data_IF_391662041023
#
_entry.id   IF_391662041023
#
_cell.length_a   1.000
_cell.length_b   1.000
_cell.length_c   1.000
_cell.angle_alpha   90.00
_cell.angle_beta   90.00
_cell.angle_gamma   90.00
#
_symmetry.space_group_name_H-M   'P 1'
#
loop_
_entity.id
_entity.type
_entity.pdbx_description
1 polymer ?
#
# COMPACT_ATOMS: atom_id res chain seq x y z
N UNK A 1 5.46 -19.42 11.93
CA UNK A 1 4.18 -20.83 12.14
C UNK A 1 3.44 -20.48 13.61
N UNK A 2 1.92 -19.86 13.05
CA UNK A 2 1.22 -19.69 14.71
C UNK A 2 1.06 -20.99 15.24
N UNK A 3 0.48 -20.99 16.13
CA UNK A 3 0.21 -21.97 17.32
C UNK A 3 -0.67 -22.80 16.64
N UNK A 4 -1.36 -22.81 15.48
CA UNK A 4 -2.55 -23.88 15.02
C UNK A 4 -1.77 -24.67 14.66
N UNK A 5 -1.07 -24.15 13.36
CA UNK A 5 -0.16 -24.62 12.26
C UNK A 5 0.75 -25.86 13.33
N UNK A 6 1.71 -24.98 14.28
CA UNK A 6 2.66 -26.14 14.82
C UNK A 6 1.84 -26.92 15.60
N UNK A 7 0.45 -26.92 15.96
CA UNK A 7 -0.27 -27.99 16.74
C UNK A 7 -0.30 -30.00 16.01
N UNK A 8 0.13 -29.60 14.20
CA UNK A 8 0.10 -30.19 13.22
C UNK A 8 1.47 -30.70 13.29
N UNK A 9 2.10 -32.12 13.35
CA UNK A 9 3.61 -32.54 13.26
C UNK A 9 4.16 -32.61 12.28
N UNK A 10 3.36 -32.94 11.00
CA UNK A 10 3.79 -32.47 9.75
C UNK A 10 4.36 -31.39 9.31
N UNK A 11 3.55 -30.18 9.49
CA UNK A 11 3.60 -29.20 9.11
C UNK A 11 4.68 -28.56 9.75
N UNK A 12 4.57 -29.00 11.25
CA UNK A 12 5.98 -28.36 12.31
C UNK A 12 6.88 -29.26 11.73
N UNK A 13 7.18 -30.37 11.01
CA UNK A 13 8.44 -30.74 10.71
C UNK A 13 8.84 -30.50 9.14
N UNK A 14 7.88 -30.05 8.58
CA UNK A 14 8.00 -29.69 7.32
C UNK A 14 8.56 -28.36 7.22
N UNK A 15 8.78 -27.18 8.02
CA UNK A 15 8.64 -25.79 8.53
C UNK A 15 10.17 -26.38 8.72
N UNK A 16 10.41 -27.53 9.94
CA UNK A 16 12.34 -27.11 10.41
C UNK A 16 12.80 -27.56 9.44
N UNK A 17 12.56 -28.76 8.43
CA UNK A 17 13.22 -29.34 7.17
C UNK A 17 13.50 -28.35 6.34
N UNK A 18 12.39 -27.21 6.18
CA UNK A 18 13.18 -25.88 5.65
C UNK A 18 14.05 -24.97 5.90
N UNK A 19 14.28 -25.08 7.58
CA UNK A 19 14.71 -23.74 8.52
C UNK A 19 16.21 -24.10 7.96
N UNK A 20 16.31 -25.68 8.17
CA UNK A 20 17.99 -26.44 7.99
C UNK A 20 18.18 -26.49 7.02
N UNK A 21 17.14 -26.44 5.41
CA UNK A 21 17.76 -26.34 4.49
C UNK A 21 18.40 -25.07 4.10
N UNK A 22 17.36 -24.04 4.46
CA UNK A 22 17.84 -22.60 4.32
C UNK A 22 19.55 -22.41 5.32
N UNK A 23 19.29 -22.97 6.34
CA UNK A 23 20.51 -22.94 7.42
C UNK A 23 22.08 -23.42 6.62
N UNK A 24 21.59 -24.30 5.83
CA UNK A 24 22.51 -24.93 5.37
C UNK A 24 23.70 -24.13 4.07
N UNK A 25 22.74 -22.84 3.61
CA UNK A 25 22.89 -22.05 2.71
C UNK A 25 24.00 -20.99 3.24
N UNK A 26 24.95 -21.12 2.42
CA UNK A 26 26.34 -19.69 2.86
C UNK A 26 26.68 -19.47 1.56
N UNK A 27 26.23 -17.94 1.55
CA UNK A 27 26.40 -17.47 0.08
C UNK A 27 25.62 -15.91 0.09
N UNK A 28 26.91 -15.14 -0.35
CA UNK A 28 27.01 -13.60 -0.14
C UNK A 28 25.41 -13.09 -0.78
N UNK A 29 25.24 -13.73 -1.29
CA UNK A 29 24.10 -13.13 -2.71
C UNK A 29 22.71 -13.53 -2.04
N UNK A 30 22.54 -14.24 -0.47
CA UNK A 30 21.65 -14.59 -0.22
C UNK A 30 21.62 -14.37 1.42
N UNK A 31 20.51 -14.23 1.90
CA UNK A 31 20.25 -14.32 3.30
C UNK A 31 20.20 -15.12 4.29
N UNK A 32 21.46 -15.59 5.09
CA UNK A 32 21.26 -16.30 6.48
C UNK A 32 20.07 -16.53 7.03
N UNK A 33 20.33 -17.89 7.30
CA UNK A 33 19.35 -17.73 8.52
C UNK A 33 20.15 -18.55 9.46
N UNK A 34 20.05 -18.13 10.77
CA UNK A 34 20.86 -18.35 12.03
C UNK A 34 20.58 -19.11 12.79
N UNK A 35 19.03 -19.39 12.68
CA UNK A 35 18.44 -20.18 14.18
C UNK A 35 17.50 -20.65 13.69
N UNK A 36 16.34 -21.27 14.11
CA UNK A 36 15.04 -22.04 14.62
C UNK A 36 14.61 -22.22 15.93
N UNK A 37 13.33 -22.27 16.62
CA UNK A 37 13.35 -22.24 17.46
C UNK A 37 11.60 -22.04 17.95
N UNK A 38 11.41 -22.19 19.07
CA UNK A 38 10.01 -22.36 19.64
C UNK A 38 9.65 -21.24 20.80
N UNK A 39 8.77 -20.20 20.84
CA UNK A 39 8.39 -18.80 21.53
C UNK A 39 7.02 -18.98 21.76
N UNK A 40 6.06 -19.37 22.77
CA UNK A 40 4.86 -19.37 22.65
C UNK A 40 3.96 -20.07 21.94
N UNK A 41 4.62 -21.45 21.84
CA UNK A 41 3.55 -22.49 20.76
C UNK A 41 4.10 -22.26 19.05
N UNK A 42 4.88 -20.57 19.23
CA UNK A 42 4.79 -20.54 17.66
C UNK A 42 6.38 -20.96 17.30
N UNK A 43 6.59 -21.26 16.45
CA UNK A 43 7.88 -22.24 15.83
C UNK A 43 8.13 -21.23 14.63
N UNK A 44 9.76 -20.33 15.00
CA UNK A 44 10.53 -19.44 13.96
C UNK A 44 11.74 -19.63 13.30
N UNK A 45 12.40 -19.07 12.32
CA UNK A 45 13.47 -19.11 12.34
C UNK A 45 13.94 -17.71 11.88
N UNK A 46 15.05 -17.23 12.81
CA UNK A 46 15.71 -15.74 12.44
C UNK A 46 16.62 -15.77 11.29
N UNK A 47 16.28 -14.79 10.85
CA UNK A 47 17.11 -14.75 9.39
C UNK A 47 17.77 -13.24 9.40
N UNK A 48 18.96 -12.59 8.50
CA UNK A 48 19.34 -12.06 8.47
C UNK A 48 18.65 -10.45 8.11
N UNK A 49 18.73 -9.34 9.42
CA UNK A 49 17.91 -8.47 9.52
C UNK A 49 18.77 -7.66 7.96
N UNK A 50 18.27 -6.80 6.98
CA UNK A 50 18.66 -6.22 6.11
C UNK A 50 17.57 -4.95 6.49
N UNK A 51 18.17 -3.55 6.04
CA UNK A 51 16.99 -2.54 5.65
C UNK A 51 17.31 -2.18 4.09
N UNK A 52 16.47 -2.81 3.44
CA UNK A 52 16.32 -3.00 2.28
C UNK A 52 14.39 -2.96 1.69
N UNK A 53 14.43 -2.54 0.47
CA UNK A 53 13.00 -2.48 -0.37
C UNK A 53 13.15 -3.63 -0.68
N UNK A 54 12.45 -4.33 -1.34
CA UNK A 54 11.66 -5.33 -2.13
C UNK A 54 11.71 -5.13 -3.49
N UNK A 55 12.19 -6.02 -4.61
CA UNK A 55 12.27 -5.20 -6.00
C UNK A 55 10.53 -5.26 -6.03
N UNK A 56 9.75 -5.81 -5.15
CA UNK A 56 7.96 -5.56 -5.34
C UNK A 56 7.59 -4.55 -5.34
N UNK A 57 8.24 -4.19 -3.72
CA UNK A 57 7.78 -2.56 -3.77
C UNK A 57 8.40 -1.75 -4.59
N UNK A 58 9.52 -1.71 -4.90
CA UNK A 58 10.18 -0.86 -5.83
C UNK A 58 9.19 -0.55 -7.28
N UNK A 59 8.46 -1.66 -7.54
CA UNK A 59 8.16 -2.00 -8.83
C UNK A 59 6.48 -1.25 -8.79
N UNK A 60 5.72 -1.37 -7.31
CA UNK A 60 4.49 -0.89 -7.17
C UNK A 60 5.07 0.68 -6.98
N UNK A 61 5.85 0.85 -6.61
CA UNK A 61 6.51 2.55 -6.60
C UNK A 61 7.00 3.38 -7.37
N UNK A 62 7.22 2.82 -8.71
CA UNK A 62 6.97 3.29 -9.57
C UNK A 62 8.57 3.58 -9.96
N UNK A 63 9.25 2.93 -9.01
CA UNK A 63 10.79 3.63 -8.86
C UNK A 63 11.75 3.28 -9.89
N UNK A 64 12.75 4.21 -10.76
CA UNK A 64 13.32 3.38 -12.11
C UNK A 64 14.69 3.75 -11.20
N UNK A 65 15.56 2.49 -11.39
CA UNK A 65 16.75 2.26 -10.83
C UNK A 65 17.56 2.41 -12.31
N UNK A 66 18.65 3.17 -11.54
CA UNK A 66 20.26 3.65 -12.73
C UNK A 66 20.50 1.99 -13.48
N UNK A 67 20.72 2.20 -14.70
CA UNK A 67 21.07 1.10 -15.70
C UNK A 67 22.34 0.13 -14.96
N UNK A 68 23.16 1.22 -14.26
CA UNK A 68 24.37 0.37 -13.40
C UNK A 68 24.20 -0.64 -12.34
N UNK A 69 23.23 -0.30 -11.24
CA UNK A 69 22.07 -0.49 -10.26
C UNK A 69 21.30 -1.99 -10.97
N UNK A 70 20.63 -1.74 -11.71
CA UNK A 70 20.32 -2.93 -12.97
C UNK A 70 21.14 -4.40 -13.10
N UNK A 71 22.16 -3.58 -13.66
CA UNK A 71 23.09 -4.54 -14.29
C UNK A 71 23.39 -5.53 -12.84
N UNK A 72 23.84 -4.88 -11.72
CA UNK A 72 24.14 -5.31 -10.51
C UNK A 72 23.05 -6.37 -9.60
N UNK A 73 22.02 -5.57 -9.87
CA UNK A 73 20.93 -6.59 -9.48
C UNK A 73 20.86 -7.83 -10.21
N UNK A 74 20.91 -7.67 -11.49
CA UNK A 74 20.77 -9.40 -12.22
C UNK A 74 22.25 -9.60 -11.75
N UNK A 75 22.81 -9.17 -11.76
CA UNK A 75 24.01 -10.02 -11.42
C UNK A 75 24.43 -10.78 -9.96
N UNK A 76 23.76 -10.30 -9.45
CA UNK A 76 23.60 -10.50 -7.76
C UNK A 76 22.80 -11.93 -7.48
N UNK A 77 21.23 -11.54 -8.35
CA UNK A 77 19.97 -12.84 -7.98
C UNK A 77 20.68 -13.69 -9.25
N UNK A 78 20.96 -13.55 -10.46
CA UNK A 78 21.63 -14.73 -11.25
C UNK A 78 22.81 -15.57 -10.33
N UNK A 79 23.73 -14.87 -9.53
CA UNK A 79 25.05 -15.87 -8.59
C UNK A 79 24.02 -16.46 -7.50
N UNK A 80 22.95 -16.35 -6.77
CA UNK A 80 22.15 -16.55 -6.06
C UNK A 80 21.48 -18.04 -6.36
N UNK A 81 20.88 -17.57 -7.17
CA UNK A 81 19.97 -18.62 -8.07
C UNK A 81 20.57 -20.14 -8.61
N UNK A 82 22.16 -19.54 -9.07
CA UNK A 82 22.98 -20.70 -9.69
C UNK A 82 23.49 -21.18 -8.56
N UNK A 83 24.02 -20.65 -7.69
CA UNK A 83 24.84 -21.21 -6.22
C UNK A 83 23.40 -21.77 -5.91
N UNK A 84 22.62 -21.69 -5.91
CA UNK A 84 21.50 -22.94 -5.22
C UNK A 84 21.34 -24.33 -6.18
N UNK A 85 21.64 -23.86 -7.07
CA UNK A 85 20.87 -24.72 -7.74
C UNK A 85 22.18 -26.04 -8.11
N UNK A 86 23.35 -25.12 -8.37
CA UNK A 86 24.52 -26.16 -8.29
C UNK A 86 24.84 -27.02 -7.10
N UNK A 87 24.24 -26.50 -5.94
CA UNK A 87 23.71 -27.21 -4.63
C UNK A 87 22.97 -28.27 -4.86
N UNK A 88 22.58 -28.19 -5.77
CA UNK A 88 20.85 -29.44 -6.52
C UNK A 88 20.08 -29.27 -5.04
N UNK A 89 19.49 -27.59 -4.04
CA UNK A 89 18.85 -27.67 -3.45
C UNK A 89 17.73 -27.09 -4.01
N UNK A 90 16.23 -27.79 -3.83
CA UNK A 90 15.15 -27.42 -4.30
C UNK A 90 15.24 -26.03 -3.62
N UNK A 91 14.23 -25.02 -4.33
CA UNK A 91 13.36 -24.01 -4.15
C UNK A 91 12.25 -23.32 -4.28
N UNK A 92 11.99 -22.60 -3.79
CA UNK A 92 10.53 -21.83 -4.05
C UNK A 92 11.01 -20.99 -5.87
N UNK A 93 9.57 -20.90 -6.18
CA UNK A 93 9.19 -20.09 -7.81
C UNK A 93 9.67 -19.04 -7.33
N UNK A 94 10.82 -17.85 -7.94
CA UNK A 94 11.27 -16.59 -7.44
C UNK A 94 10.27 -15.58 -7.59
N UNK A 95 10.38 -14.49 -6.71
CA UNK A 95 8.83 -14.04 -6.83
C UNK A 95 10.26 -12.43 -6.59
N UNK A 96 9.33 -11.21 -7.20
CA UNK A 96 10.01 -9.95 -7.09
C UNK A 96 9.98 -9.35 -5.30
N UNK A 97 9.12 -9.69 -4.78
CA UNK A 97 9.34 -10.01 -3.08
C UNK A 97 10.58 -10.34 -2.39
N UNK A 98 11.45 -11.48 -3.35
CA UNK A 98 12.30 -12.06 -2.67
C UNK A 98 13.41 -11.56 -3.00
N UNK A 99 13.46 -10.03 -3.34
CA UNK A 99 14.99 -9.27 -3.82
C UNK A 99 14.77 -8.32 -3.70
N UNK A 100 15.70 -8.05 -2.38
CA UNK A 100 16.20 -7.54 -1.31
C UNK A 100 17.10 -6.08 -2.02
N UNK A 101 16.66 -4.88 -1.97
CA UNK A 101 17.41 -3.59 -2.16
C UNK A 101 17.51 -2.50 -1.43
N UNK A 102 19.21 -2.02 -0.61
CA UNK A 102 19.29 -1.08 0.61
C UNK A 102 19.26 -0.42 -0.57
N UNK A 103 19.10 1.11 0.32
CA UNK A 103 19.37 2.29 -0.14
C UNK A 103 21.10 2.72 -1.22
N UNK A 104 21.90 2.12 -0.69
CA UNK A 104 23.20 1.46 -0.96
C UNK A 104 23.57 1.02 -1.94
N UNK A 105 22.59 0.64 -2.68
CA UNK A 105 22.29 -0.23 -3.66
C UNK A 105 23.13 -1.54 -3.55
N UNK A 106 23.14 -1.94 -2.09
CA UNK A 106 23.14 -3.48 -2.14
C UNK A 106 22.37 -4.30 -2.15
N UNK A 107 22.19 -5.62 -2.74
CA UNK A 107 21.44 -6.70 -3.39
C UNK A 107 21.51 -7.73 -2.59
N UNK A 108 19.84 -8.28 -1.95
CA UNK A 108 20.02 -9.13 -1.73
C UNK A 108 19.00 -10.49 -1.97
N UNK A 109 19.13 -11.44 -1.88
CA UNK A 109 17.97 -12.33 -2.25
C UNK A 109 17.72 -12.99 -0.99
N UNK A 110 16.39 -13.33 -0.89
CA UNK A 110 15.47 -14.38 0.20
C UNK A 110 16.15 -15.51 0.27
N UNK A 111 16.41 -16.50 1.27
CA UNK A 111 16.67 -17.57 1.23
C UNK A 111 15.49 -18.04 0.41
N UNK A 112 15.60 -19.09 -0.37
CA UNK A 112 14.56 -19.86 -0.88
C UNK A 112 14.41 -21.50 -0.94
N UNK A 113 15.68 -22.05 -0.05
CA UNK A 113 16.19 -23.18 -0.19
C UNK A 113 14.40 -23.93 0.47
N UNK A 114 14.45 -24.97 0.06
CA UNK A 114 13.25 -25.99 0.60
C UNK A 114 13.92 -27.27 1.08
N UNK A 115 13.57 -27.51 1.96
CA UNK A 115 13.87 -28.90 2.59
C UNK A 115 12.86 -30.48 2.27
N UNK A 116 13.38 -31.21 1.71
CA UNK A 116 12.77 -32.58 1.11
C UNK A 116 12.27 -32.66 -0.49
N UNK A 117 11.56 -33.14 -0.93
CA UNK A 117 11.08 -33.40 -2.52
C UNK A 117 10.57 -32.47 -2.59
N UNK A 118 10.72 -31.51 -3.30
CA UNK A 118 10.01 -31.23 -3.78
C UNK A 118 10.25 -30.53 -5.56
N UNK A 119 8.88 -30.53 -6.32
CA UNK A 119 9.46 -30.02 -7.97
C UNK A 119 10.46 -29.28 -7.92
N UNK A 120 11.74 -29.24 -8.86
CA UNK A 120 11.90 -28.10 -9.74
C UNK A 120 11.42 -26.98 -10.10
N UNK A 121 12.08 -26.08 -9.63
CA UNK A 121 11.73 -24.81 -10.30
C UNK A 121 11.78 -24.65 -11.44
N UNK A 122 10.69 -24.00 -12.32
CA UNK A 122 10.53 -23.64 -13.60
C UNK A 122 11.51 -22.19 -14.28
N UNK A 123 12.94 -22.62 -14.07
CA UNK A 123 14.07 -21.84 -14.33
C UNK A 123 13.52 -20.79 -15.88
N UNK A 124 12.77 -21.46 -16.72
CA UNK A 124 12.40 -20.27 -17.52
C UNK A 124 11.54 -19.39 -17.01
N UNK A 125 10.65 -19.68 -16.25
CA UNK A 125 9.66 -18.69 -16.27
C UNK A 125 10.36 -17.58 -14.51
N UNK A 126 11.06 -18.33 -13.97
CA UNK A 126 11.90 -17.49 -13.19
C UNK A 126 12.96 -16.36 -14.07
N UNK A 127 13.33 -16.40 -15.13
CA UNK A 127 13.68 -15.50 -16.28
C UNK A 127 12.95 -14.54 -16.66
N UNK A 128 11.39 -15.23 -17.14
CA UNK A 128 11.07 -14.49 -17.65
C UNK A 128 10.27 -13.44 -17.03
N UNK A 129 9.73 -14.09 -15.23
CA UNK A 129 8.99 -12.84 -14.39
C UNK A 129 10.16 -11.98 -14.26
N UNK A 130 12.03 -12.19 -13.84
CA UNK A 130 12.57 -11.19 -13.67
C UNK A 130 13.32 -10.22 -14.64
N UNK A 131 13.17 -10.74 -15.59
CA UNK A 131 13.33 -10.20 -17.58
C UNK A 131 12.13 -8.58 -17.66
N UNK A 132 11.10 -9.62 -16.86
CA UNK A 132 9.96 -8.26 -17.13
C UNK A 132 10.06 -7.40 -16.10
N UNK A 133 10.52 -7.54 -14.50
CA UNK A 133 10.65 -6.65 -13.40
C UNK A 133 11.36 -5.64 -13.99
N UNK A 134 12.57 -6.13 -14.24
CA UNK A 134 14.09 -5.47 -14.66
C UNK A 134 13.41 -3.92 -15.96
N UNK A 135 12.50 -4.61 -16.76
CA UNK A 135 12.05 -4.09 -18.25
C UNK A 135 11.34 -3.13 -17.37
N UNK A 136 10.49 -2.86 -16.71
CA UNK A 136 9.68 -2.14 -15.81
C UNK A 136 10.55 -0.84 -15.26
N UNK A 137 11.55 -1.31 -14.54
CA UNK A 137 12.67 -0.54 -13.62
C UNK A 137 13.93 0.37 -14.56
N UNK A 138 13.22 0.09 -16.07
CA UNK A 138 14.87 0.39 -16.78
C UNK A 138 13.92 1.76 -17.15
N UNK A 139 15.54 2.54 -16.94
CA UNK A 139 15.41 3.96 -17.35
C UNK A 139 14.70 4.38 -18.76
N UNK A 140 13.78 5.20 -19.11
CA UNK A 140 13.35 5.70 -20.35
C UNK A 140 14.68 6.60 -21.11
N UNK A 141 16.18 6.61 -20.54
CA UNK A 141 17.34 7.04 -21.42
C UNK A 141 18.30 5.86 -21.29
N UNK A 142 18.03 4.55 -20.94
CA UNK A 142 18.41 3.42 -21.09
C UNK A 142 18.57 3.21 -22.47
N UNK A 143 20.22 2.22 -22.33
CA UNK A 143 20.59 2.01 -23.78
C UNK A 143 19.39 1.07 -24.67
N UNK A 144 19.51 1.64 -26.05
CA UNK A 144 18.45 0.67 -26.82
C UNK A 144 18.14 -1.01 -26.98
N UNK A 145 19.76 -1.19 -26.77
CA UNK A 145 20.49 -2.75 -26.70
C UNK A 145 20.17 -3.25 -25.21
N UNK A 146 20.20 -2.65 -24.44
CA UNK A 146 19.78 -3.28 -22.89
C UNK A 146 17.98 -3.31 -23.24
N UNK A 147 17.38 -2.40 -23.41
CA UNK A 147 15.56 -2.34 -23.39
C UNK A 147 15.48 -3.84 -24.38
N UNK A 148 16.06 -3.92 -25.69
CA UNK A 148 15.82 -5.02 -26.57
C UNK A 148 16.09 -6.00 -26.05
N UNK A 149 17.45 -6.11 -25.30
CA UNK A 149 17.79 -7.49 -24.98
C UNK A 149 16.55 -7.85 -23.69
N UNK A 150 15.97 -6.83 -22.45
CA UNK A 150 15.00 -7.00 -21.76
C UNK A 150 13.81 -7.64 -22.08
N UNK A 151 13.44 -7.11 -23.09
CA UNK A 151 12.28 -7.37 -23.90
C UNK A 151 12.01 -8.67 -24.34
N UNK A 152 13.06 -9.33 -24.99
CA UNK A 152 12.99 -10.45 -26.11
C UNK A 152 13.02 -11.23 -24.24
N UNK A 153 13.95 -11.23 -23.19
CA UNK A 153 13.70 -11.89 -22.47
C UNK A 153 12.44 -12.21 -21.50
N UNK A 154 11.35 -10.88 -21.36
CA UNK A 154 10.10 -10.81 -21.11
C UNK A 154 9.22 -11.33 -22.18
N UNK A 155 9.43 -11.37 -23.28
CA UNK A 155 8.57 -11.92 -24.19
C UNK A 155 8.59 -13.12 -24.69
N UNK A 156 9.27 -13.57 -24.98
CA UNK A 156 9.83 -14.86 -25.69
C UNK A 156 10.20 -15.82 -25.00
N UNK A 157 10.00 -17.31 -25.04
CA UNK A 157 10.01 -18.08 -24.21
C UNK A 157 11.52 -18.21 -23.81
N UNK A 158 11.98 -17.81 -22.65
CA UNK A 158 13.93 -17.72 -22.29
C UNK A 158 14.47 -19.12 -23.13
N UNK A 159 14.20 -20.14 -24.12
CA UNK A 159 14.10 -20.97 -24.91
C UNK A 159 15.80 -20.91 -25.49
N UNK A 160 15.98 -19.75 -26.08
CA UNK A 160 17.55 -19.31 -26.66
C UNK A 160 18.71 -19.07 -25.34
N UNK A 161 18.22 -18.97 -24.03
CA UNK A 161 18.76 -18.55 -23.15
C UNK A 161 19.21 -20.10 -22.13
N UNK A 162 20.54 -20.15 -22.47
CA UNK A 162 20.81 -21.68 -21.42
C UNK A 162 20.55 -21.15 -20.11
N UNK A 163 20.33 -20.66 -19.39
CA UNK A 163 20.07 -20.12 -17.89
C UNK A 163 20.27 -18.73 -17.63
N UNK A 164 20.62 -18.94 -16.39
CA UNK A 164 21.31 -17.63 -15.61
C UNK A 164 22.30 -16.69 -15.83
N UNK A 165 23.22 -17.69 -16.16
CA UNK A 165 24.63 -17.45 -16.55
C UNK A 165 24.83 -16.61 -17.81
N UNK A 166 23.79 -17.31 -18.66
CA UNK A 166 23.81 -16.30 -20.26
C UNK A 166 23.23 -15.14 -19.65
N UNK A 167 22.06 -14.89 -19.10
CA UNK A 167 21.10 -13.65 -19.01
C UNK A 167 22.04 -12.61 -17.79
N UNK A 168 22.86 -13.38 -16.99
CA UNK A 168 23.46 -12.34 -16.35
C UNK A 168 25.15 -11.70 -17.24
N UNK A 169 25.57 -12.57 -18.41
CA UNK A 169 26.19 -12.52 -19.26
C UNK A 169 25.88 -11.01 -20.09
N UNK A 170 24.93 -11.52 -20.63
CA UNK A 170 24.25 -10.48 -21.66
C UNK A 170 23.82 -8.86 -21.24
N UNK A 171 24.01 -8.49 -19.82
CA UNK A 171 24.05 -8.06 -18.98
C UNK A 171 25.18 -7.11 -18.51
N UNK A 172 25.96 -7.48 -18.68
CA UNK A 172 27.23 -7.14 -18.93
C UNK A 172 27.76 -6.00 -19.69
N UNK A 173 28.43 -4.90 -19.08
CA UNK A 173 28.29 -3.39 -20.15
C UNK A 173 29.70 -3.51 -21.04
N UNK A 174 29.47 -3.46 -22.02
CA UNK A 174 30.65 -3.15 -23.44
C UNK A 174 31.39 -2.36 -22.34
N UNK A 175 32.51 -2.97 -21.52
CA UNK A 175 33.83 -2.56 -21.46
C UNK A 175 33.90 -1.27 -20.01
N UNK A 176 34.38 -1.00 -19.58
CA UNK A 176 34.57 -0.57 -18.41
C UNK A 176 35.10 0.90 -18.34
N UNK A 177 33.57 1.62 -18.21
CA UNK A 177 34.27 3.52 -18.03
C UNK A 177 34.60 3.58 -16.37
N UNK A 178 35.61 4.78 -16.35
CA UNK A 178 36.58 4.80 -15.29
C UNK A 178 35.75 5.48 -14.08
N UNK A 179 35.74 5.51 -12.79
CA UNK A 179 35.09 5.67 -11.67
C UNK A 179 35.18 7.56 -11.60
N UNK A 180 34.42 8.11 -11.43
CA UNK A 180 34.33 9.55 -11.33
C UNK A 180 34.54 10.04 -9.61
N UNK A 181 35.39 11.00 -9.31
CA UNK A 181 35.42 11.19 -7.99
C UNK A 181 34.51 12.09 -7.08
N UNK A 182 34.66 12.14 -6.25
CA UNK A 182 33.57 12.34 -5.63
C UNK A 182 33.21 14.28 -5.23
N UNK A 183 32.55 14.84 -4.87
CA UNK A 183 31.95 16.26 -4.66
C UNK A 183 32.74 16.79 -3.04
N UNK A 184 33.19 17.54 -3.35
CA UNK A 184 33.67 18.39 -2.00
C UNK A 184 32.32 19.24 -1.43
N UNK A 185 32.79 19.26 -0.13
CA UNK A 185 31.70 20.30 0.65
C UNK A 185 31.72 22.10 0.46
N UNK A 186 30.78 22.23 0.69
CA UNK A 186 30.79 23.98 0.93
C UNK A 186 29.89 24.58 2.03
N UNK A 187 30.85 25.39 2.39
CA UNK A 187 30.95 25.86 4.10
C UNK A 187 29.94 27.38 3.77
N UNK A 188 29.17 28.05 5.17
CA UNK A 188 28.07 28.59 5.23
C UNK A 188 28.09 29.47 4.93
N UNK A 189 26.15 30.13 4.81
CA UNK A 189 25.89 31.32 5.02
C UNK A 189 25.88 32.38 5.95
N UNK A 190 26.57 33.47 5.56
CA UNK A 190 26.08 34.57 6.77
C UNK A 190 24.86 35.50 6.74
N UNK A 191 24.27 36.19 7.94
CA UNK A 191 23.35 36.88 8.10
C UNK A 191 24.06 38.65 7.64
N UNK A 192 23.26 39.69 7.32
CA UNK A 192 23.03 40.75 7.59
C UNK A 192 21.59 41.61 7.66
N UNK A 193 21.42 42.58 8.06
CA UNK A 193 20.76 43.17 9.11
C UNK A 193 19.51 43.76 9.52
N UNK A 194 18.88 44.18 10.51
CA UNK A 194 17.71 44.31 10.99
C UNK A 194 17.87 46.36 10.35
N UNK A 195 17.15 47.21 10.23
CA UNK A 195 17.20 48.23 10.91
C UNK A 195 15.47 48.90 10.84
N UNK A 196 14.82 49.56 12.04
CA UNK A 196 13.67 50.05 11.66
C UNK A 196 12.83 51.29 11.65
N UNK A 197 12.11 51.61 11.28
CA UNK A 197 11.44 53.12 11.58
C UNK A 197 10.12 52.84 11.65
N UNK A 198 9.68 52.99 12.84
CA UNK A 198 8.59 52.71 13.25
C UNK A 198 6.77 53.60 13.04
N UNK A 199 6.30 53.40 13.51
CA UNK A 199 4.36 54.17 13.93
C UNK A 199 4.03 54.82 12.75
N UNK A 200 2.74 54.80 13.06
CA UNK A 200 1.87 55.25 12.73
C UNK A 200 0.47 54.61 12.51
N UNK A 201 -0.55 54.33 12.81
CA UNK A 201 -1.50 54.82 14.24
C UNK A 201 -2.68 53.16 14.18
N UNK A 202 -2.24 53.10 16.08
CA UNK A 202 -3.83 52.25 16.51
C UNK A 202 -4.54 53.06 17.12
N UNK A 203 -5.50 53.48 16.06
CA UNK A 203 -7.18 54.16 16.58
C UNK A 203 -7.86 53.64 15.62
N UNK A 204 -8.29 52.26 15.38
CA UNK A 204 -9.66 51.65 14.60
C UNK A 204 -9.74 50.74 14.87
N UNK A 205 -9.44 50.11 16.10
CA UNK A 205 -9.49 48.95 16.83
C UNK A 205 -10.63 48.96 17.85
N UNK A 206 -12.11 49.25 17.35
CA UNK A 206 -13.41 48.35 17.63
C UNK A 206 -14.73 48.17 17.06
N UNK A 207 -15.00 48.67 15.55
CA UNK A 207 -16.12 48.57 15.21
C UNK A 207 -15.83 47.94 13.58
N UNK A 208 -14.36 47.22 13.61
CA UNK A 208 -14.14 46.15 12.50
C UNK A 208 -14.10 44.79 12.34
N UNK A 209 -14.19 44.66 14.09
CA UNK A 209 -14.17 43.04 14.38
C UNK A 209 -15.41 42.47 14.37
N UNK A 210 -16.47 43.24 13.92
CA UNK A 210 -18.04 42.41 13.46
C UNK A 210 -18.14 42.47 12.04
N UNK A 211 -17.68 42.72 11.48
CA UNK A 211 -17.65 43.16 10.00
C UNK A 211 -16.71 42.44 8.87
N UNK A 212 -15.61 42.05 9.99
CA UNK A 212 -13.95 40.98 9.47
C UNK A 212 -14.63 39.49 9.80
N UNK A 213 -15.64 39.55 10.73
CA UNK A 213 -15.54 37.94 11.31
C UNK A 213 -16.60 37.39 10.37
N UNK A 214 -17.68 37.86 10.16
CA UNK A 214 -18.82 37.76 9.03
C UNK A 214 -18.38 37.65 7.65
N UNK A 215 -17.56 38.38 7.12
CA UNK A 215 -16.94 38.35 5.43
C UNK A 215 -15.53 37.19 5.54
N UNK A 216 -15.20 37.04 6.89
CA UNK A 216 -13.87 35.97 6.66
C UNK A 216 -14.59 34.73 5.96
N UNK A 217 -15.43 34.50 7.49
CA UNK A 217 -16.25 33.09 7.30
C UNK A 217 -16.90 33.08 5.92
N UNK A 218 -17.95 34.05 5.36
CA UNK A 218 -18.19 34.12 4.00
C UNK A 218 -17.66 33.87 3.07
N UNK A 219 -16.71 34.15 2.99
CA UNK A 219 -15.32 34.09 1.83
C UNK A 219 -14.54 32.56 2.07
N UNK A 220 -14.24 32.54 3.49
CA UNK A 220 -14.11 31.20 3.59
C UNK A 220 -15.08 29.80 3.27
N UNK A 221 -15.91 30.12 3.43
CA UNK A 221 -17.26 29.36 2.55
C UNK A 221 -17.75 29.33 1.42
N UNK A 222 -17.30 30.51 0.67
CA UNK A 222 -17.93 30.63 -1.14
C UNK A 222 -16.62 30.54 -1.85
N UNK A 223 -15.31 29.92 -0.84
CA UNK A 223 -13.96 29.64 -1.52
C UNK A 223 -13.74 27.96 -1.80
N UNK A 224 -14.48 27.13 -0.59
CA UNK A 224 -14.13 26.12 -0.81
C UNK A 224 -15.17 25.50 -1.74
N UNK A 225 -14.98 24.59 -2.65
CA UNK A 225 -15.39 23.55 -3.76
C UNK A 225 -16.58 22.82 -3.02
N UNK A 226 -18.13 23.26 -2.94
CA UNK A 226 -19.10 22.42 -2.73
C UNK A 226 -18.83 20.89 -2.79
N UNK A 227 -18.09 20.32 -1.36
CA UNK A 227 -17.69 18.92 -1.21
C UNK A 227 -18.54 17.88 -1.83
N UNK A 228 -18.14 17.18 -2.47
CA UNK A 228 -19.00 16.49 -3.06
C UNK A 228 -19.30 15.39 -1.71
N UNK A 229 -20.32 14.79 -1.65
CA UNK A 229 -20.89 14.22 -0.68
C UNK A 229 -21.19 13.08 -0.82
N UNK A 230 -20.64 11.95 -0.71
CA UNK A 230 -20.87 10.44 -0.71
C UNK A 230 -22.26 10.26 -0.37
N UNK A 231 -23.05 9.26 -1.34
CA UNK A 231 -23.87 8.75 -0.81
C UNK A 231 -23.58 7.87 0.92
N UNK A 232 -25.08 8.53 1.90
CA UNK A 232 -24.93 8.04 2.79
C UNK A 232 -25.58 7.22 3.73
N UNK A 233 -25.03 6.57 4.34
CA UNK A 233 -25.71 5.24 5.34
C UNK A 233 -26.15 6.35 6.75
N UNK A 234 -27.47 6.14 7.13
CA UNK A 234 -27.43 6.65 8.28
C UNK A 234 -27.28 5.30 9.19
N UNK A 235 -26.46 5.48 10.56
CA UNK A 235 -26.29 4.34 11.46
C UNK A 235 -26.95 5.01 12.36
N UNK A 236 -28.13 4.07 13.37
CA UNK A 236 -29.01 5.14 14.01
C UNK A 236 -28.23 5.28 15.72
N UNK A 237 -29.17 5.67 16.33
CA UNK A 237 -27.93 5.95 17.96
C UNK A 237 -28.48 4.39 18.36
N UNK A 238 -27.89 3.54 18.99
CA UNK A 238 -27.94 1.70 19.65
C UNK A 238 -26.73 1.38 20.08
N UNK A 239 -27.05 0.36 21.02
CA UNK A 239 -25.79 -0.60 21.49
C UNK A 239 -25.28 -2.12 20.93
N UNK A 240 -24.28 -1.30 19.73
CA UNK A 240 -23.91 -2.68 19.04
C UNK A 240 -23.11 -3.79 19.60
N UNK A 241 -22.95 -4.76 18.83
CA UNK A 241 -22.31 -5.59 19.39
C UNK A 241 -20.52 -5.33 18.33
N UNK A 242 -19.25 -5.92 18.91
CA UNK A 242 -18.38 -5.64 18.67
C UNK A 242 -17.70 -6.78 18.54
N UNK A 243 -16.58 -7.26 17.93
CA UNK A 243 -15.89 -8.16 17.74
C UNK A 243 -15.64 -9.55 19.22
N UNK A 244 -15.25 -8.34 20.18
CA UNK A 244 -14.73 -8.94 21.34
C UNK A 244 -16.43 -9.16 22.46
N UNK A 245 -17.23 -8.75 21.96
CA UNK A 245 -18.62 -9.71 22.54
C UNK A 245 -19.19 -8.97 23.41
N UNK A 246 -17.92 -7.37 23.29
CA UNK A 246 -18.16 -6.37 24.24
C UNK A 246 -19.82 -5.63 23.24
N UNK A 247 -20.54 -4.87 23.94
CA UNK A 247 -22.02 -3.91 23.32
C UNK A 247 -21.49 -2.38 23.50
N UNK A 248 -21.10 -1.20 22.27
CA UNK A 248 -20.97 -0.08 22.44
C UNK A 248 -21.98 0.80 22.15
N UNK A 249 -22.06 1.82 23.13
CA UNK A 249 -22.85 2.67 22.72
C UNK A 249 -22.38 3.74 21.90
N UNK A 250 -23.00 3.77 20.46
CA UNK A 250 -22.85 4.29 19.29
C UNK A 250 -24.02 5.80 19.27
N UNK A 251 -23.73 7.08 19.47
CA UNK A 251 -24.55 7.92 18.87
C UNK A 251 -25.18 8.07 17.04
N UNK A 252 -26.23 8.37 16.86
CA UNK A 252 -26.75 8.13 15.78
C UNK A 252 -25.16 9.00 14.72
N UNK A 253 -24.84 8.61 13.92
CA UNK A 253 -23.63 9.13 12.61
C UNK A 253 -23.84 8.33 11.15
N UNK A 254 -23.38 9.50 10.63
CA UNK A 254 -23.75 8.76 8.79
C UNK A 254 -22.20 8.22 8.50
N UNK A 255 -22.40 7.12 7.62
CA UNK A 255 -21.33 6.59 6.63
C UNK A 255 -21.48 6.32 5.67
N UNK A 256 -20.28 6.73 4.72
CA UNK A 256 -20.32 7.10 3.31
C UNK A 256 -20.61 5.35 3.00
N UNK A 257 -21.52 5.38 2.28
CA UNK A 257 -22.19 4.25 1.53
C UNK A 257 -21.39 3.22 0.84
N UNK A 258 -20.26 3.40 0.23
CA UNK A 258 -19.31 3.15 -0.47
C UNK A 258 -17.93 3.48 -0.44
N UNK A 259 -16.98 2.78 -0.52
CA UNK A 259 -15.31 3.39 -0.18
C UNK A 259 -15.20 5.16 -1.44
N UNK A 260 -14.53 5.68 -0.71
CA UNK A 260 -13.90 6.71 -1.45
C UNK A 260 -13.03 6.39 -2.84
N UNK A 261 -13.86 6.97 -3.87
CA UNK A 261 -13.50 6.86 -5.26
C UNK A 261 -12.09 7.35 -5.60
N UNK A 262 -11.78 7.03 -6.62
CA UNK A 262 -10.39 7.96 -7.42
C UNK A 262 -11.13 9.70 -8.28
N UNK A 263 -12.27 9.26 -8.27
CA UNK A 263 -12.95 10.15 -8.76
C UNK A 263 -12.95 11.05 -8.04
N UNK A 264 -13.55 10.68 -6.72
CA UNK A 264 -13.79 12.09 -5.36
C UNK A 264 -12.55 12.69 -4.99
N UNK A 265 -11.24 11.64 -4.77
CA UNK A 265 -9.75 12.00 -4.02
C UNK A 265 -9.03 12.54 -5.17
N UNK A 266 -9.67 12.29 -6.92
CA UNK A 266 -8.94 13.40 -7.84
C UNK A 266 -9.40 15.04 -7.25
N UNK A 267 -10.53 15.34 -7.48
CA UNK A 267 -10.88 16.66 -6.77
C UNK A 267 -10.05 17.11 -5.78
N UNK A 268 -10.27 16.33 -4.92
CA UNK A 268 -9.03 16.59 -3.57
C UNK A 268 -7.50 17.06 -4.04
N UNK A 269 -6.79 16.06 -4.75
CA UNK A 269 -5.77 16.69 -5.42
C UNK A 269 -5.16 17.55 -6.22
N UNK A 270 -6.39 17.76 -6.75
CA UNK A 270 -7.02 18.96 -7.75
C UNK A 270 -7.21 20.26 -6.83
N UNK A 271 -7.49 20.21 -5.85
CA UNK A 271 -7.72 21.58 -4.86
C UNK A 271 -5.97 21.39 -4.13
N UNK A 272 -5.77 20.55 -3.48
CA UNK A 272 -4.26 20.42 -2.64
C UNK A 272 -3.42 21.21 -3.48
N UNK A 273 -3.47 20.89 -4.98
CA UNK A 273 -2.22 21.40 -5.84
C UNK A 273 -2.69 22.58 -6.06
N UNK A 274 -3.23 23.16 -5.69
CA UNK A 274 -3.98 24.79 -6.53
C UNK A 274 -4.18 25.82 -5.33
N UNK A 275 -3.73 24.87 -3.70
CA UNK A 275 -3.95 25.79 -2.75
C UNK A 275 -3.14 25.35 -2.20
N UNK A 276 -1.69 25.19 -1.86
CA UNK A 276 -1.09 24.26 -1.40
C UNK A 276 -0.72 24.72 0.52
N UNK A 277 -1.22 26.13 0.70
CA UNK A 277 -0.61 27.24 2.05
C UNK A 277 -2.38 26.73 2.51
N UNK A 278 -3.49 26.66 2.03
CA UNK A 278 -4.69 26.31 3.01
C UNK A 278 -4.64 24.78 3.26
N UNK A 279 -3.93 23.93 2.19
CA UNK A 279 -4.21 22.54 2.28
C UNK A 279 -3.51 21.62 3.58
N UNK A 280 -2.42 22.60 3.83
CA UNK A 280 -2.06 22.70 5.39
C UNK A 280 -2.60 22.59 6.54
N UNK A 281 -3.85 23.53 6.42
CA UNK A 281 -5.17 23.30 7.49
C UNK A 281 -5.77 22.01 7.60
N UNK A 282 -5.74 20.82 6.57
CA UNK A 282 -6.08 19.64 6.72
C UNK A 282 -5.40 18.35 6.91
N UNK A 283 -3.97 18.70 7.13
CA UNK A 283 -2.76 18.36 7.68
C UNK A 283 -3.27 17.74 9.43
N UNK A 284 -3.13 16.23 9.39
CA UNK A 284 -2.64 15.56 10.78
C UNK A 284 -1.84 15.85 11.26
N UNK A 285 -2.26 16.60 12.72
CA UNK A 285 -1.14 16.86 13.84
C UNK A 285 0.16 16.23 13.90
N UNK A 286 0.19 14.73 13.64
CA UNK A 286 0.96 13.80 13.85
C UNK A 286 1.56 13.52 12.39
N UNK A 287 1.18 13.70 11.15
CA UNK A 287 2.33 13.42 10.29
C UNK A 287 3.38 13.70 9.78
N UNK A 288 4.29 13.02 9.42
CA UNK A 288 5.40 13.54 9.22
C UNK A 288 5.96 14.73 8.40
N UNK A 289 6.93 15.51 8.58
CA UNK A 289 7.13 16.72 8.02
C UNK A 289 7.14 16.76 6.86
N UNK A 290 6.38 17.66 6.10
CA UNK A 290 6.52 17.42 4.51
C UNK A 290 5.74 16.80 4.31
N UNK A 291 4.69 15.94 4.50
CA UNK A 291 4.12 14.79 4.11
C UNK A 291 3.46 15.40 2.76
N UNK A 292 3.33 14.75 1.95
CA UNK A 292 2.57 14.75 0.35
C UNK A 292 1.37 14.12 0.61
N UNK A 293 0.04 15.08 0.04
CA UNK A 293 -1.21 14.20 0.37
C UNK A 293 -1.51 13.44 -1.15
N UNK A 294 -0.40 13.64 -2.21
CA UNK A 294 -0.77 13.14 -3.48
C UNK A 294 -0.02 11.81 -3.76
N UNK A 295 -0.52 10.69 -3.83
CA UNK A 295 -0.22 9.53 -4.13
C UNK A 295 0.82 9.43 -5.15
N UNK A 296 2.29 7.77 -4.87
CA UNK A 296 2.69 8.06 -5.71
C UNK A 296 2.36 7.77 -7.34
N UNK A 297 3.07 8.12 -8.13
CA UNK A 297 2.07 7.70 -9.67
C UNK A 297 0.73 8.25 -9.58
N UNK A 298 0.55 9.27 -9.10
CA UNK A 298 -1.09 9.85 -8.97
C UNK A 298 -1.17 10.51 -10.55
N UNK A 299 -0.37 11.40 -10.66
CA UNK A 299 -0.24 12.05 -12.21
C UNK A 299 0.41 10.93 -13.02
N UNK A 300 0.47 10.48 -13.18
CA UNK A 300 0.79 9.74 -14.26
C UNK A 300 -0.46 8.26 -14.43
N UNK A 301 -1.26 8.11 -13.74
CA UNK A 301 -2.39 7.42 -14.00
C UNK A 301 -3.73 8.69 -14.36
N UNK A 302 -3.38 9.26 -13.46
CA UNK A 302 -4.62 10.61 -13.68
C UNK A 302 -3.91 11.62 -14.23
N UNK A 303 -3.38 12.31 -15.70
CA UNK A 303 -2.72 13.19 -16.34
C UNK A 303 -4.06 13.99 -15.95
N UNK A 304 -4.00 15.34 -16.49
CA UNK A 304 -4.13 16.54 -16.53
C UNK A 304 -5.68 16.29 -17.76
N UNK A 305 -5.56 15.90 -18.85
CA UNK A 305 -5.83 15.49 -19.77
C UNK A 305 -7.08 14.18 -19.82
N UNK A 306 -6.81 13.35 -18.71
CA UNK A 306 -7.79 12.22 -18.36
C UNK A 306 -8.78 12.76 -17.33
N UNK A 307 -8.88 14.32 -16.64
CA UNK A 307 -9.72 14.76 -16.04
C UNK A 307 -11.13 13.79 -15.69
N UNK A 308 -11.93 14.02 -14.55
CA UNK A 308 -13.19 13.43 -14.80
C UNK A 308 -13.76 13.59 -15.87
N UNK A 309 -14.13 14.67 -15.67
CA UNK A 309 -15.34 15.46 -16.71
C UNK A 309 -14.80 15.43 -18.55
N UNK A 310 -13.97 15.38 -18.35
CA UNK A 310 -13.49 14.72 -19.64
C UNK A 310 -13.19 13.51 -20.40
N UNK A 311 -12.83 12.74 -19.42
CA UNK A 311 -12.15 11.09 -19.39
C UNK A 311 -13.64 10.53 -19.01
N UNK A 312 -15.12 10.55 -18.71
CA UNK A 312 -15.79 10.19 -17.76
C UNK A 312 -16.26 8.39 -18.08
N UNK A 313 -15.78 7.97 -19.08
CA UNK A 313 -16.08 6.33 -19.44
C UNK A 313 -14.63 5.60 -18.79
N UNK A 314 -13.60 6.01 -17.99
CA UNK A 314 -12.51 5.66 -17.38
C UNK A 314 -12.39 4.52 -16.48
N UNK A 315 -13.03 3.48 -16.87
CA UNK A 315 -13.13 3.14 -15.30
C UNK A 315 -12.56 2.75 -14.29
N UNK A 316 -11.13 3.38 -14.29
CA UNK A 316 -10.02 3.70 -13.16
C UNK A 316 -11.17 4.35 -12.15
N UNK A 317 -11.55 5.79 -12.35
CA UNK A 317 -12.72 6.45 -11.84
C UNK A 317 -13.30 5.97 -10.45
N UNK A 318 -14.14 5.03 -10.92
CA UNK A 318 -15.53 4.61 -9.81
C UNK A 318 -14.81 3.31 -9.24
N UNK A 319 -13.24 3.08 -9.64
CA UNK A 319 -12.80 2.17 -8.54
C UNK A 319 -12.65 2.63 -7.05
N UNK A 320 -11.99 1.87 -5.77
CA UNK A 320 -12.17 3.05 -4.77
C UNK A 320 -10.36 3.61 -5.25
N UNK A 321 -10.13 4.70 -4.40
CA UNK A 321 -9.15 4.91 -4.07
C UNK A 321 -7.66 3.94 -3.01
N UNK A 322 -6.89 3.86 -3.55
CA UNK A 322 -6.10 3.16 -3.18
C UNK A 322 -4.55 3.66 -2.75
N UNK A 323 -3.89 3.02 -2.22
CA UNK A 323 -1.87 3.47 -2.16
C UNK A 323 -2.29 5.03 -1.16
N UNK A 324 -3.15 5.26 -0.69
CA UNK A 324 -3.18 6.66 0.48
C UNK A 324 -2.59 6.11 1.55
N UNK A 325 -2.20 6.68 2.60
CA UNK A 325 -1.73 6.89 3.86
C UNK A 325 -3.01 6.95 4.71
N UNK A 326 -2.70 6.67 6.33
CA UNK A 326 -3.54 7.25 6.85
C UNK A 326 -3.95 8.59 6.89
N UNK A 327 -2.86 9.21 6.87
CA UNK A 327 -2.80 10.95 6.96
C UNK A 327 -3.53 11.24 5.75
N UNK A 328 -3.07 10.64 4.61
CA UNK A 328 -3.83 11.18 3.32
C UNK A 328 -5.69 11.23 3.54
N UNK A 329 -6.08 9.91 4.09
CA UNK A 329 -7.56 9.61 4.25
C UNK A 329 -8.20 11.07 5.45
N UNK A 330 -6.86 10.94 6.10
CA UNK A 330 -7.49 11.85 7.25
C UNK A 330 -7.50 13.77 6.69
N UNK A 331 -6.66 13.68 5.92
CA UNK A 331 -6.54 14.70 5.21
C UNK A 331 -7.47 15.08 4.56
N UNK A 332 -8.43 13.98 3.29
CA UNK A 332 -9.29 13.94 2.96
C UNK A 332 -10.66 13.79 3.61
N UNK A 333 -10.62 13.63 4.21
CA UNK A 333 -11.75 13.27 5.34
C UNK A 333 -12.34 14.79 5.68
N UNK A 334 -11.16 15.25 6.08
CA UNK A 334 -11.10 16.97 7.00
C UNK A 334 -11.52 18.12 6.16
N UNK A 335 -10.86 17.57 4.33
CA UNK A 335 -11.75 18.47 3.27
C UNK A 335 -13.18 18.78 2.91
N UNK A 336 -13.55 17.43 3.41
CA UNK A 336 -14.68 16.88 2.82
C UNK A 336 -15.87 17.74 4.24
N UNK A 337 -15.16 18.22 5.45
CA UNK A 337 -16.33 18.67 6.41
C UNK A 337 -16.11 17.61 7.27
N UNK A 338 -15.42 15.45 7.33
CA UNK A 338 -16.09 14.41 7.28
C UNK A 338 -14.78 14.36 8.54
N UNK A 339 -14.89 12.73 8.93
CA UNK A 339 -13.39 12.02 9.62
C UNK A 339 -13.58 10.63 9.27
N UNK A 340 -13.05 9.93 9.61
CA UNK A 340 -12.58 8.44 9.11
C UNK A 340 -13.16 7.57 10.38
N UNK A 341 -14.33 6.69 10.22
CA UNK A 341 -15.10 6.03 11.05
C UNK A 341 -13.89 5.24 12.24
N UNK A 342 -14.63 5.41 13.44
CA UNK A 342 -13.73 4.48 14.40
C UNK A 342 -13.95 3.29 13.89
N UNK A 343 -13.30 2.22 14.75
CA UNK A 343 -13.39 0.67 14.32
C UNK A 343 -14.89 0.61 14.60
N UNK A 344 -15.32 1.14 15.87
CA UNK A 344 -16.73 0.45 16.31
C UNK A 344 -18.11 0.93 15.30
N UNK A 345 -18.36 2.29 14.89
CA UNK A 345 -18.49 2.80 13.94
C UNK A 345 -18.39 1.93 12.85
N UNK A 346 -17.47 1.24 11.93
CA UNK A 346 -17.03 0.58 11.21
C UNK A 346 -17.94 -0.44 11.03
N UNK A 347 -17.44 -1.37 12.64
CA UNK A 347 -18.32 -2.89 12.50
C UNK A 347 -19.60 -1.94 13.18
N UNK A 348 -20.58 -1.22 13.61
CA UNK A 348 -22.10 -1.12 13.90
C UNK A 348 -22.60 -0.95 12.37
N UNK A 349 -21.87 -0.55 10.86
CA UNK A 349 -22.48 -0.18 9.78
C UNK A 349 -22.36 -1.23 8.92
N UNK A 350 -21.75 -2.63 9.72
CA UNK A 350 -22.01 -3.76 8.39
C UNK A 350 -22.28 -4.79 9.54
N UNK A 351 -22.00 -4.67 10.34
CA UNK A 351 -22.62 -6.03 11.45
C UNK A 351 -24.42 -5.56 11.82
N UNK A 352 -24.62 -4.27 12.18
CA UNK A 352 -26.06 -3.61 12.67
C UNK A 352 -26.14 -4.11 14.39
N UNK A 353 -27.32 -3.72 14.29
CA UNK A 353 -27.73 -4.37 16.19
C UNK A 353 -27.68 -5.97 16.41
N UNK A 354 -27.93 -6.88 15.29
CA UNK A 354 -27.77 -8.35 15.33
C UNK A 354 -26.28 -8.55 15.39
N UNK A 355 -25.07 -8.03 15.11
CA UNK A 355 -23.84 -8.03 15.55
C UNK A 355 -23.73 -9.18 14.31
N UNK A 356 -24.06 -9.50 13.02
CA UNK A 356 -23.54 -10.54 12.01
C UNK A 356 -22.43 -10.00 11.71
N UNK A 357 -22.22 -11.47 11.44
CA UNK A 357 -20.68 -11.88 11.18
C UNK A 357 -20.33 -11.53 9.93
N UNK A 358 -21.16 -10.98 8.71
CA UNK A 358 -20.72 -10.49 7.48
C UNK A 358 -22.15 -9.43 7.23
N UNK A 359 -21.76 -8.74 5.89
CA UNK A 359 -22.38 -7.26 6.13
C UNK A 359 -24.42 -7.85 5.67
N UNK A 360 -24.29 -9.61 5.29
CA UNK A 360 -25.65 -10.45 4.59
C UNK A 360 -26.31 -11.06 5.92
N UNK A 361 -25.43 -11.67 6.94
CA UNK A 361 -25.71 -12.72 7.75
C UNK A 361 -24.66 -13.15 8.29
N UNK A 362 -24.53 -14.55 8.99
CA UNK A 362 -23.41 -15.11 9.60
C UNK A 362 -23.45 -16.41 9.17
N UNK A 363 -23.77 -16.89 7.66
CA UNK A 363 -22.96 -17.60 6.66
C UNK A 363 -21.95 -17.41 5.52
N UNK A 364 -20.71 -18.05 5.74
CA UNK A 364 -19.56 -17.21 4.24
C UNK A 364 -20.01 -17.29 3.09
N UNK A 365 -20.57 -16.51 2.22
CA UNK A 365 -20.92 -15.92 0.94
C UNK A 365 -19.98 -15.54 0.20
N UNK A 366 -18.85 -15.65 0.14
CA UNK A 366 -17.67 -15.31 -0.81
C UNK A 366 -18.02 -14.78 -1.87
N UNK A 367 -18.73 -15.12 -2.76
CA UNK A 367 -19.25 -14.94 -4.21
C UNK A 367 -20.15 -13.36 -3.82
N UNK A 368 -20.49 -12.63 -3.09
CA UNK A 368 -20.94 -11.33 -2.35
C UNK A 368 -19.86 -10.44 -2.36
N UNK A 369 -18.91 -10.99 -2.12
CA UNK A 369 -17.81 -9.88 -1.40
C UNK A 369 -17.00 -9.95 -2.78
N UNK A 370 -15.85 -8.93 -2.80
CA UNK A 370 -15.06 -8.85 -3.36
C UNK A 370 -13.41 -9.47 -3.26
N UNK A 371 -13.29 -10.48 -3.11
CA UNK A 371 -11.96 -11.09 -2.40
C UNK A 371 -11.65 -12.12 -3.07
N UNK A 372 -10.12 -13.05 -2.73
CA UNK A 372 -9.11 -13.75 -3.64
C UNK A 372 -10.08 -14.53 -3.86
N UNK A 373 -10.58 -15.20 -5.33
CA UNK A 373 -10.66 -16.11 -6.34
C UNK A 373 -9.76 -17.34 -6.09
N UNK A 374 -9.61 -18.19 -5.63
CA UNK A 374 -8.35 -19.14 -6.26
C UNK A 374 -8.47 -19.33 -7.39
N UNK A 375 -7.27 -19.22 -8.35
CA UNK A 375 -6.66 -19.22 -9.90
C UNK A 375 -7.62 -20.21 -10.76
N UNK A 376 -8.00 -21.54 -10.34
CA UNK A 376 -8.92 -21.95 -11.00
C UNK A 376 -10.44 -21.84 -11.30
N UNK A 377 -10.80 -20.80 -10.54
CA UNK A 377 -12.03 -20.14 -10.31
C UNK A 377 -12.29 -19.14 -11.38
N UNK A 378 -10.98 -18.71 -11.72
CA UNK A 378 -11.10 -17.46 -12.61
C UNK A 378 -10.83 -17.59 -14.10
N UNK A 379 -11.57 -16.69 -14.80
CA UNK A 379 -11.75 -16.96 -16.48
C UNK A 379 -10.34 -16.80 -16.54
N UNK A 380 -9.75 -17.19 -18.05
CA UNK A 380 -8.72 -16.70 -18.90
C UNK A 380 -8.65 -15.22 -19.50
N UNK A 381 -7.56 -14.67 -18.81
CA UNK A 381 -7.76 -13.30 -18.29
C UNK A 381 -7.99 -12.52 -17.51
N UNK A 382 -8.63 -12.90 -16.36
CA UNK A 382 -9.47 -12.47 -15.21
C UNK A 382 -8.43 -12.19 -14.81
N UNK A 383 -8.27 -11.15 -13.77
CA UNK A 383 -7.73 -11.31 -12.47
C UNK A 383 -8.08 -10.63 -11.17
N UNK A 384 -7.55 -11.00 -9.65
CA UNK A 384 -8.04 -10.56 -8.57
C UNK A 384 -7.55 -9.21 -8.48
N UNK A 385 -8.63 -8.16 -8.43
CA UNK A 385 -8.13 -6.73 -8.84
C UNK A 385 -9.34 -5.78 -8.01
N UNK A 386 -9.52 -4.69 -7.72
CA UNK A 386 -10.73 -3.97 -7.15
C UNK A 386 -11.81 -3.64 -8.13
N UNK A 387 -13.10 -3.88 -7.76
CA UNK A 387 -14.39 -3.40 -8.48
C UNK A 387 -14.14 -1.66 -8.33
N UNK A 388 -15.24 -1.17 -8.76
CA UNK A 388 -16.12 -0.50 -9.07
C UNK A 388 -16.96 -0.15 -7.53
N UNK A 389 -16.49 1.04 -6.72
CA UNK A 389 -16.78 0.73 -5.78
C UNK A 389 -18.33 0.82 -5.08
N UNK A 390 -19.00 -0.18 -4.38
CA UNK A 390 -20.19 -0.90 -4.17
C UNK A 390 -20.81 -1.37 -5.16
N UNK A 391 -20.11 -1.80 -6.13
CA UNK A 391 -20.43 -3.19 -6.62
C UNK A 391 -20.48 -4.24 -6.66
N UNK A 392 -19.84 -4.73 -5.47
CA UNK A 392 -20.12 -6.10 -4.44
C UNK A 392 -21.85 -6.03 -4.00
N UNK A 393 -22.06 -7.43 -4.03
CA UNK A 393 -23.83 -7.40 -3.79
C UNK A 393 -23.88 -7.45 -1.69
N UNK A 394 -23.05 -6.61 -1.13
CA UNK A 394 -22.50 -7.01 0.16
C UNK A 394 -23.17 -5.95 0.82
N UNK A 395 -24.40 -5.42 0.81
CA UNK A 395 -24.90 -4.56 1.34
C UNK A 395 -25.43 -5.03 2.97
N UNK A 396 -24.99 -4.23 4.06
CA UNK A 396 -25.45 -4.23 5.39
C UNK A 396 -27.10 -4.09 5.68
N UNK A 397 -27.28 -4.07 6.43
CA UNK A 397 -28.85 -4.09 6.66
C UNK A 397 -29.12 -2.13 6.75
N UNK A 398 -28.13 -1.09 6.90
CA UNK A 398 -28.31 0.20 7.05
C UNK A 398 -27.90 0.54 5.46
N UNK A 399 -27.37 -0.12 4.43
CA UNK A 399 -26.92 -0.10 3.06
C UNK A 399 -25.61 0.12 2.38
N UNK A 400 -25.10 0.17 3.52
CA UNK A 400 -23.72 0.25 3.40
C UNK A 400 -22.92 -1.15 2.84
N UNK A 401 -22.06 -0.79 1.29
CA UNK A 401 -21.50 -1.75 0.29
C UNK A 401 -19.77 -1.31 0.91
N UNK A 402 -19.25 -2.79 -0.14
CA UNK A 402 -17.98 -2.89 0.15
C UNK A 402 -17.68 -2.96 1.75
N UNK A 403 -18.08 -3.65 2.35
CA UNK A 403 -17.98 -3.78 3.97
C UNK A 403 -16.46 -5.11 3.91
N UNK A 404 -16.91 -6.31 2.95
CA UNK A 404 -16.41 -7.32 2.96
C UNK A 404 -15.33 -7.42 1.33
N UNK A 405 -14.56 -7.09 1.72
CA UNK A 405 -13.51 -7.25 0.73
C UNK A 405 -13.04 -5.76 -0.53
N UNK A 406 -12.76 -5.79 -1.46
CA UNK A 406 -12.65 -4.95 -2.19
C UNK A 406 -11.49 -3.98 -1.75
N UNK A 407 -11.24 -3.03 -1.15
CA UNK A 407 -10.23 -2.33 -0.50
C UNK A 407 -10.53 -2.52 0.95
N UNK A 408 -9.06 -2.91 1.71
CA UNK A 408 -9.34 -2.40 3.55
C UNK A 408 -9.27 -1.17 3.42
N UNK A 409 -9.97 -1.05 4.48
CA UNK A 409 -10.16 0.65 5.16
C UNK A 409 -9.43 1.31 5.97
N UNK A 410 -8.95 2.40 6.59
CA UNK A 410 -8.45 3.35 7.15
C UNK A 410 -9.50 3.25 7.94
N UNK A 411 -9.32 3.11 9.64
CA UNK A 411 -10.13 3.92 10.61
C UNK A 411 -9.69 4.72 11.76
N UNK A 412 -10.71 5.47 12.24
CA UNK A 412 -9.61 6.61 13.55
C UNK A 412 -9.18 5.92 14.30
N UNK A 413 -9.42 4.44 14.48
CA UNK A 413 -8.92 3.61 15.89
C UNK A 413 -7.47 3.81 15.61
N UNK A 414 -6.65 3.74 16.83
CA UNK A 414 -5.48 3.58 16.74
C UNK A 414 -5.05 2.65 17.72
N UNK A 415 -3.95 1.71 17.66
CA UNK A 415 -3.00 1.17 18.62
C UNK A 415 -1.55 0.95 18.80
N UNK A 416 -0.66 1.57 19.87
CA UNK A 416 0.41 0.63 19.70
C UNK A 416 0.95 1.76 18.60
N UNK A 417 0.51 3.46 18.19
CA UNK A 417 1.06 3.88 17.22
C UNK A 417 1.15 3.50 16.08
N UNK A 418 0.39 2.13 15.73
CA UNK A 418 -0.43 1.48 14.49
C UNK A 418 -2.15 2.61 14.08
N UNK A 419 -2.58 2.20 13.34
CA UNK A 419 -3.97 2.22 12.78
C UNK A 419 -4.44 0.97 12.56
N UNK A 420 -5.78 1.11 12.78
CA UNK A 420 -6.85 -0.20 12.63
C UNK A 420 -7.83 -0.08 11.37
N UNK A 421 -7.45 -1.06 10.93
CA UNK A 421 -7.64 -1.41 9.01
C UNK A 421 -8.74 -2.64 9.17
N UNK A 422 -9.69 -2.63 8.51
CA UNK A 422 -11.04 -3.49 8.56
C UNK A 422 -11.29 -3.50 7.14
N UNK A 423 -12.51 -4.59 7.00
CA UNK A 423 -12.91 -5.58 5.75
C UNK A 423 -12.29 -6.52 4.84
N UNK A 424 -11.13 -6.32 5.14
CA UNK A 424 -10.22 -7.13 3.84
C UNK A 424 -10.66 -6.65 2.78
N UNK A 425 -9.94 -7.52 1.46
CA UNK A 425 -9.36 -6.55 0.42
C UNK A 425 -9.69 -8.16 -0.75
N UNK A 426 -9.51 -7.43 -2.36
CA UNK A 426 -9.81 -8.49 -3.15
C UNK A 426 -8.45 -9.38 -3.44
N UNK A 427 -7.54 -9.45 -3.01
CA UNK A 427 -6.71 -10.44 -3.02
C UNK A 427 -6.42 -11.06 -1.36
N UNK A 428 -7.39 -10.97 -0.46
CA UNK A 428 -7.09 -11.62 0.77
C UNK A 428 -8.65 -12.73 0.77
N UNK A 429 -8.60 -13.85 1.60
CA UNK A 429 -9.75 -14.21 2.05
C UNK A 429 -10.84 -13.74 2.56
N UNK A 430 -12.17 -14.37 2.28
CA UNK A 430 -13.13 -13.39 3.20
C UNK A 430 -12.90 -13.30 4.44
N UNK A 431 -13.18 -12.45 4.89
CA UNK A 431 -13.29 -12.07 6.42
C UNK A 431 -14.59 -12.00 7.33
N UNK A 432 -14.28 -11.93 8.59
CA UNK A 432 -15.64 -11.50 9.42
C UNK A 432 -15.25 -10.05 9.75
N UNK A 433 -16.69 -9.15 10.09
CA UNK A 433 -17.10 -8.02 10.12
C UNK A 433 -15.75 -7.23 11.91
N UNK A 434 -15.72 -8.46 12.20
CA UNK A 434 -14.82 -8.10 13.28
C UNK A 434 -13.34 -7.96 13.04
N UNK A 435 -12.89 -8.74 11.80
CA UNK A 435 -11.33 -8.87 12.05
C UNK A 435 -11.01 -7.49 11.39
N UNK A 436 -9.67 -7.36 11.98
CA UNK A 436 -8.84 -6.43 11.99
C UNK A 436 -6.84 -6.55 11.60
N UNK A 437 -6.87 -5.53 10.86
CA UNK A 437 -5.58 -5.54 10.95
C UNK A 437 -4.87 -4.09 11.36
N UNK A 438 -3.88 -4.49 12.59
CA UNK A 438 -2.95 -3.03 13.02
C UNK A 438 -1.74 -2.52 12.22
N UNK A 439 -1.80 -1.41 11.59
CA UNK A 439 -0.73 -1.66 10.47
C UNK A 439 -0.24 -0.12 10.56
N UNK A 440 1.50 0.25 10.33
CA UNK A 440 1.87 1.41 10.39
C UNK A 440 0.89 2.60 9.68
N UNK A 441 0.89 3.65 9.88
CA UNK A 441 -0.06 4.51 9.22
C UNK A 441 0.66 5.27 8.32
N UNK A 442 2.12 5.38 7.85
CA UNK A 442 2.30 5.42 6.46
C UNK A 442 2.16 4.75 5.34
N UNK A 443 1.86 3.30 5.87
CA UNK A 443 1.54 2.29 5.06
C UNK A 443 0.78 2.63 4.19
N UNK A 444 1.02 2.27 2.64
CA UNK A 444 0.23 2.55 1.26
C UNK A 444 0.30 0.78 0.49
N UNK A 445 -0.99 0.59 0.11
CA UNK A 445 -0.94 -0.45 -0.93
C UNK A 445 -2.35 -0.33 -1.92
N UNK A 446 -2.31 -0.84 -2.87
CA UNK A 446 -2.98 -0.77 -4.02
C UNK A 446 -4.53 -1.59 -3.14
N UNK A 447 -4.10 -2.29 -2.10
CA UNK A 447 -5.38 -3.23 -1.59
C UNK A 447 -6.02 -2.44 -0.40
N UNK A 448 -5.68 -1.04 -0.03
CA UNK A 448 -5.60 -0.21 1.18
C UNK A 448 -6.20 0.92 0.56
N UNK A 449 -7.80 1.35 0.95
CA UNK A 449 -8.63 2.56 0.87
C UNK A 449 -8.98 2.81 2.50
N UNK A 450 -10.11 3.94 2.13
CA UNK A 450 -10.82 4.37 3.30
C UNK A 450 -12.40 4.79 2.40
N UNK A 451 -13.09 4.70 4.14
CA UNK A 451 -14.25 5.66 3.62
C UNK A 451 -14.60 6.33 4.78
N UNK A 452 -15.19 8.08 4.65
CA UNK A 452 -15.41 8.81 6.18
C UNK A 452 -16.97 8.44 6.43
N UNK A 453 -17.06 9.15 7.46
CA UNK A 453 -17.95 9.22 8.32
C UNK A 453 -18.21 10.87 8.77
N UNK A 454 -19.51 10.68 9.57
CA UNK A 454 -19.95 12.13 9.95
C UNK A 454 -18.93 12.50 11.06
N UNK A 455 -18.76 13.87 11.41
CA UNK A 455 -17.89 14.16 12.82
C UNK A 455 -18.64 14.09 13.67
N UNK A 456 -18.05 13.21 14.99
CA UNK A 456 -18.85 13.73 15.96
C UNK A 456 -19.97 15.03 16.97
N UNK A 457 -21.35 14.66 16.80
CA UNK A 457 -22.35 15.78 17.44
C UNK A 457 -21.52 16.52 18.90
N UNK A 458 -20.70 17.68 18.40
CA UNK A 458 -20.72 18.81 19.47
C UNK A 458 -21.54 18.85 20.52
N UNK A 459 -20.77 18.36 21.66
CA UNK A 459 -22.08 18.34 23.18
C UNK A 459 -22.29 16.87 23.51
N UNK A 460 -21.60 15.86 23.05
CA UNK A 460 -22.18 14.16 23.28
C UNK A 460 -20.58 14.17 24.36
N UNK A 461 -20.54 13.32 25.45
CA UNK A 461 -19.48 13.33 26.54
C UNK A 461 -18.65 12.63 26.29
#
# INVERSE_FOLDING_TARGET
MNPESASNPDLKEDFLLDARAKAQIQNDSILAVYEAGEIEERIFYAIERIDAESLESLLLKGFSISTEALRNTARIVAAGLLYLRQAKVPCLPLQPADILIQIDGTVRLQNLALGGLHPATDEAADLSLFGSCLLKLLPPEAPADLRSFLERTALEHPLKLSGWKEFSAGLAPESPVPARPAPEAKTPWKARPKDRSKARLAAAALSAALLIGGTLAGVLHFMAPEPFTPKQTLVPKDLYPQGSGRRVSLEAFSIDSTEVTNRQYFKFIDWVRTHPREAARFDHPEQPPHHSHIPPAWLEMFPEKSRPEKDKENPLWDLPVSQVTWWDACAFAAWTGRVLPTEEQWEAAGRGPRGLLFPWGDEPEPERANVRRPEYLLKPGETNGPKAAGASNDASVFGAKGLSGNVSEWTATRRDGKVVVKGGHFNAPLLTLDAASIIPPDSRTINLGFRTASPPTPGTP
#
